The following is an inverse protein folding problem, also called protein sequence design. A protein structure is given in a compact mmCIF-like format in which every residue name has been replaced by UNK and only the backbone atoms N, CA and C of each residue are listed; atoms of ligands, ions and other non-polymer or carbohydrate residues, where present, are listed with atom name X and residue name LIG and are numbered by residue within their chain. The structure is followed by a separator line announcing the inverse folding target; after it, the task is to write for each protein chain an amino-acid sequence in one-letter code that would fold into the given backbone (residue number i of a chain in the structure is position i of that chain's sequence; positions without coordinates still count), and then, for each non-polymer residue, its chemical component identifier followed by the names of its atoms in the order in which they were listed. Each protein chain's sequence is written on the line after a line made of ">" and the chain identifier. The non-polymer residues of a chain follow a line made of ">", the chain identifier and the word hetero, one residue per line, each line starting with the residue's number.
data_IF_646103083822
#
_entry.id   IF_646103083822
#
_cell.length_a   1.000
_cell.length_b   1.000
_cell.length_c   1.000
_cell.angle_alpha   90.00
_cell.angle_beta   90.00
_cell.angle_gamma   90.00
#
_symmetry.space_group_name_H-M   'P 1'
#
loop_
_entity.id
_entity.type
_entity.pdbx_description
1 polymer ?
#
# COMPACT_ATOMS: atom_id res chain seq x y z
N UNK A 1 20.64 -6.02 2.07
CA UNK A 1 20.05 -5.81 0.67
C UNK A 1 20.91 -6.80 -0.46
N UNK A 2 20.31 -7.80 -0.93
CA UNK A 2 20.40 -8.60 -2.36
C UNK A 2 20.53 -8.07 -3.52
N UNK A 3 21.66 -7.26 -3.76
CA UNK A 3 21.99 -6.44 -5.12
C UNK A 3 21.57 -6.86 -6.39
N UNK A 4 22.40 -8.38 -6.37
CA UNK A 4 22.02 -9.33 -7.40
C UNK A 4 20.31 -9.51 -7.90
N UNK A 5 19.76 -10.14 -6.93
CA UNK A 5 18.31 -10.02 -7.30
C UNK A 5 17.85 -9.35 -7.18
N UNK A 6 18.15 -7.72 -6.89
CA UNK A 6 17.72 -6.53 -7.56
C UNK A 6 17.75 -6.45 -9.27
N UNK A 7 19.23 -6.56 -9.16
CA UNK A 7 19.80 -6.28 -10.98
C UNK A 7 19.33 -7.60 -11.72
N UNK A 8 18.43 -8.36 -11.58
CA UNK A 8 17.68 -9.49 -11.87
C UNK A 8 16.59 -9.41 -12.15
N UNK A 9 15.86 -8.63 -11.29
CA UNK A 9 14.44 -8.15 -10.84
C UNK A 9 14.15 -7.17 -11.78
N UNK A 10 15.54 -6.49 -11.87
CA UNK A 10 15.39 -5.12 -12.88
C UNK A 10 15.50 -5.34 -14.63
N UNK A 11 16.09 -6.22 -14.81
CA UNK A 11 16.01 -6.74 -16.03
C UNK A 11 14.55 -7.13 -16.75
N UNK A 12 13.45 -7.78 -16.08
CA UNK A 12 12.18 -8.01 -16.83
C UNK A 12 11.97 -7.24 -17.11
N UNK A 13 10.36 -7.17 -17.91
CA UNK A 13 9.55 -5.97 -18.59
C UNK A 13 8.87 -5.68 -17.41
N UNK A 14 8.24 -4.50 -17.73
CA UNK A 14 7.40 -3.85 -16.62
C UNK A 14 6.20 -4.88 -15.71
N UNK A 15 5.73 -5.06 -16.67
CA UNK A 15 4.82 -6.35 -16.42
C UNK A 15 4.95 -8.07 -15.47
N UNK A 16 6.17 -7.99 -15.84
CA UNK A 16 6.88 -9.33 -14.89
C UNK A 16 7.54 -8.63 -13.97
N UNK A 17 8.15 -7.14 -13.64
CA UNK A 17 8.37 -7.45 -12.62
C UNK A 17 7.40 -6.89 -11.23
N UNK A 18 6.19 -6.17 -11.70
CA UNK A 18 5.01 -6.25 -11.01
C UNK A 18 4.13 -7.42 -10.65
N UNK A 19 4.70 -8.29 -11.32
CA UNK A 19 4.07 -9.33 -11.19
C UNK A 19 4.82 -10.11 -9.81
N UNK A 20 6.16 -10.05 -10.17
CA UNK A 20 7.35 -10.56 -8.84
C UNK A 20 7.31 -10.19 -8.00
N UNK A 21 6.64 -8.57 -7.25
CA UNK A 21 6.71 -7.51 -6.52
C UNK A 21 5.62 -8.54 -5.65
N UNK A 22 4.31 -8.76 -6.77
CA UNK A 22 3.15 -8.92 -6.26
C UNK A 22 3.25 -10.56 -6.00
N UNK A 23 3.94 -11.54 -6.12
CA UNK A 23 4.11 -12.54 -5.58
C UNK A 23 4.90 -12.73 -4.03
N UNK A 24 5.76 -11.38 -4.21
CA UNK A 24 6.82 -11.46 -2.93
C UNK A 24 5.99 -11.14 -1.81
N UNK A 25 5.16 -10.30 -2.29
CA UNK A 25 4.49 -9.38 -1.43
C UNK A 25 2.86 -10.33 -1.15
N UNK A 26 2.91 -11.39 -1.46
CA UNK A 26 1.52 -12.14 -0.83
C UNK A 26 2.42 -13.39 -0.25
N UNK A 27 3.49 -13.87 -0.76
CA UNK A 27 4.60 -14.75 0.68
C UNK A 27 4.67 -14.33 1.78
N UNK A 28 5.33 -13.19 1.42
CA UNK A 28 5.28 -12.23 3.18
C UNK A 28 4.06 -12.45 3.78
N UNK A 29 3.20 -11.97 3.39
CA UNK A 29 2.03 -12.39 4.12
C UNK A 29 1.54 -13.41 4.53
N UNK A 30 1.65 -14.45 3.48
CA UNK A 30 1.42 -15.87 3.98
C UNK A 30 1.86 -16.01 5.68
N UNK A 31 3.51 -15.92 5.53
CA UNK A 31 4.00 -16.21 6.84
C UNK A 31 3.32 -15.45 7.91
N UNK A 32 2.82 -15.20 8.30
CA UNK A 32 1.97 -14.00 9.39
C UNK A 32 2.90 -13.12 9.77
N UNK A 33 4.12 -12.41 8.80
CA UNK A 33 4.97 -12.29 8.82
C UNK A 33 4.55 -10.09 9.41
N UNK A 34 3.38 -10.43 9.18
CA UNK A 34 2.99 -8.79 9.70
C UNK A 34 3.24 -8.44 11.09
N UNK A 35 3.85 -7.38 11.36
CA UNK A 35 4.85 -6.81 12.49
C UNK A 35 3.22 -6.21 13.24
N UNK A 36 3.70 -6.93 14.73
CA UNK A 36 2.82 -6.26 15.86
C UNK A 36 2.67 -4.79 15.68
N UNK A 37 1.48 -4.25 15.64
CA UNK A 37 1.11 -3.01 16.17
C UNK A 37 1.66 -2.32 17.58
N UNK A 38 2.61 -1.36 17.34
CA UNK A 38 2.94 -0.56 18.53
C UNK A 38 1.33 0.21 19.06
N UNK A 39 1.68 0.12 20.57
CA UNK A 39 0.76 0.84 21.13
C UNK A 39 0.22 2.30 20.29
N UNK A 40 1.00 3.10 20.09
CA UNK A 40 0.75 4.23 19.35
C UNK A 40 0.21 3.96 18.16
N UNK A 41 0.28 2.88 17.28
CA UNK A 41 -0.45 2.95 15.99
C UNK A 41 -1.76 2.41 16.45
N UNK A 42 -1.81 1.35 17.27
CA UNK A 42 -3.20 0.75 17.66
C UNK A 42 -4.11 1.89 17.80
N UNK A 43 -3.57 2.44 18.93
CA UNK A 43 -4.78 4.15 19.33
C UNK A 43 -5.24 4.89 18.28
N UNK A 44 -3.77 4.99 17.06
CA UNK A 44 -4.36 6.25 16.14
C UNK A 44 -5.09 5.20 15.03
N UNK A 45 -5.25 4.03 14.94
CA UNK A 45 -6.32 3.40 14.48
C UNK A 45 -7.69 3.31 15.08
N UNK A 46 -7.52 2.65 16.41
CA UNK A 46 -8.72 2.74 17.09
C UNK A 46 -9.57 4.15 17.09
N UNK A 47 -8.77 5.59 16.95
CA UNK A 47 -9.29 7.12 16.79
C UNK A 47 -9.86 7.01 15.29
N UNK A 48 -9.12 6.99 14.64
CA UNK A 48 -9.63 6.62 13.14
C UNK A 48 -10.47 5.88 12.95
N UNK A 49 -10.69 4.65 13.40
CA UNK A 49 -12.13 3.56 13.00
C UNK A 49 -13.37 4.83 14.03
N UNK A 50 -13.29 5.29 15.10
CA UNK A 50 -14.37 5.88 15.94
C UNK A 50 -14.76 7.37 15.16
N UNK A 51 -13.95 7.62 14.46
CA UNK A 51 -14.13 9.03 13.82
C UNK A 51 -14.98 8.77 12.42
N UNK A 52 -14.68 8.01 11.52
CA UNK A 52 -15.82 7.08 10.66
C UNK A 52 -16.49 6.61 10.91
N UNK A 53 -16.73 6.00 11.61
CA UNK A 53 -18.11 5.32 12.39
C UNK A 53 -19.27 6.35 12.94
N UNK A 54 -18.45 7.81 13.56
CA UNK A 54 -19.12 8.61 13.77
C UNK A 54 -19.42 9.79 12.42
N UNK A 55 -18.34 9.90 11.57
CA UNK A 55 -18.60 10.21 10.27
C UNK A 55 -18.64 9.56 9.25
N UNK A 56 -19.70 8.76 8.96
CA UNK A 56 -19.48 7.69 7.89
C UNK A 56 -19.56 8.64 6.11
N UNK A 57 -19.44 10.03 5.92
CA UNK A 57 -19.59 10.33 4.33
C UNK A 57 -18.41 11.45 4.54
N UNK A 58 -17.56 11.28 5.69
CA UNK A 58 -16.25 11.76 5.64
C UNK A 58 -15.24 11.30 5.16
N UNK A 59 -15.56 11.41 3.40
CA UNK A 59 -14.62 10.92 3.20
C UNK A 59 -14.47 10.82 1.55
N UNK A 60 -13.15 10.98 0.64
CA UNK A 60 -13.16 11.53 -0.83
C UNK A 60 -13.16 10.16 -1.13
N UNK A 61 -14.08 10.22 -2.37
CA UNK A 61 -14.36 9.11 -3.36
C UNK A 61 -13.04 9.01 -4.32
N UNK A 62 -13.21 7.41 -4.30
CA UNK A 62 -11.98 7.21 -5.50
C UNK A 62 -12.10 7.73 -6.58
N UNK A 63 -13.24 8.35 -7.55
CA UNK A 63 -13.16 9.17 -8.26
C UNK A 63 -12.75 11.06 -8.40
N UNK A 64 -12.77 11.10 -7.35
CA UNK A 64 -11.97 12.23 -7.13
C UNK A 64 -10.72 12.48 -6.96
N UNK A 65 -10.17 11.65 -6.17
CA UNK A 65 -8.70 10.71 -5.74
C UNK A 65 -7.97 11.21 -7.45
N UNK A 66 -8.59 10.18 -7.66
CA UNK A 66 -8.38 9.57 -9.59
C UNK A 66 -8.35 10.62 -10.34
N UNK A 67 -8.67 11.21 -9.92
CA UNK A 67 -9.09 12.65 -10.87
C UNK A 67 -7.83 13.89 -10.67
N UNK A 68 -7.62 14.14 -8.98
CA UNK A 68 -6.62 15.10 -8.71
C UNK A 68 -5.14 14.27 -8.79
N UNK A 69 -5.04 12.88 -8.55
CA UNK A 69 -3.87 12.48 -8.90
C UNK A 69 -3.48 12.61 -10.39
N UNK A 70 -4.34 12.34 -11.50
CA UNK A 70 -4.19 12.20 -13.01
C UNK A 70 -3.82 13.72 -13.01
N UNK A 71 -4.68 14.67 -12.89
CA UNK A 71 -4.38 16.13 -12.68
C UNK A 71 -2.76 16.80 -12.36
N UNK A 72 -2.34 15.85 -11.29
CA UNK A 72 -0.80 16.53 -10.96
C UNK A 72 -0.10 16.05 -12.04
N UNK A 73 0.09 14.77 -12.80
CA UNK A 73 0.96 13.69 -12.94
C UNK A 73 1.23 14.59 -14.66
N UNK A 74 0.30 15.37 -15.06
CA UNK A 74 0.48 16.15 -16.33
C UNK A 74 0.56 17.50 -15.80
N UNK A 75 0.98 17.56 -15.36
CA UNK A 75 2.33 18.95 -14.98
C UNK A 75 3.62 18.81 -15.19
#
# INVERSE_FOLDING_TARGET
>A
MNTQLLQQASTLDIDEQIELVEAIWDNITSHNAAPALTSTQKAELDRRLADHLENPNDVVSWSEVKTAALARIGQ
#
